data_IF_089859827069
#
_entry.id   IF_089859827069
#
_cell.length_a   1.000
_cell.length_b   1.000
_cell.length_c   1.000
_cell.angle_alpha   90.00
_cell.angle_beta   90.00
_cell.angle_gamma   90.00
#
_symmetry.space_group_name_H-M   'P 1'
#
loop_
_entity.id
_entity.type
_entity.pdbx_description
1 polymer ?
#
# COMPACT_ATOMS: atom_id res chain seq x y z
N UNK A 1 4.62 15.03 -4.96
CA UNK A 1 3.98 16.01 -3.90
C UNK A 1 4.06 15.18 -2.82
N UNK A 2 4.72 16.35 -1.83
CA UNK A 2 5.11 15.48 -0.17
C UNK A 2 3.59 15.60 0.59
N UNK A 3 3.42 14.26 1.25
CA UNK A 3 1.97 14.14 1.74
C UNK A 3 2.36 14.02 3.27
N UNK A 4 1.64 14.81 4.30
CA UNK A 4 1.64 14.47 5.68
C UNK A 4 0.79 13.88 6.38
N UNK A 5 0.46 13.24 7.43
CA UNK A 5 -0.01 12.20 8.36
C UNK A 5 -1.82 13.21 8.14
N UNK A 6 -2.78 12.63 7.93
CA UNK A 6 -3.91 13.08 7.30
C UNK A 6 -4.10 14.55 5.79
N UNK A 7 -3.00 14.18 5.20
CA UNK A 7 -3.03 14.57 3.55
C UNK A 7 -3.70 13.92 2.74
N UNK A 8 -4.24 14.49 1.90
CA UNK A 8 -4.97 14.32 0.30
C UNK A 8 -4.61 14.69 -0.67
N UNK A 9 -4.42 14.22 -1.92
CA UNK A 9 -3.86 14.40 -2.91
C UNK A 9 -4.45 13.37 -4.23
N UNK A 10 -5.42 14.27 -5.21
CA UNK A 10 -5.63 13.27 -6.56
C UNK A 10 -4.95 12.58 -7.15
N UNK A 11 -5.70 11.62 -7.76
CA UNK A 11 -4.60 10.65 -8.60
C UNK A 11 -4.97 10.17 -9.58
N UNK A 12 -4.65 9.97 -10.84
CA UNK A 12 -5.78 10.06 -12.19
C UNK A 12 -5.99 8.27 -12.07
N UNK A 13 -7.51 8.02 -12.56
CA UNK A 13 -8.47 6.98 -12.50
C UNK A 13 -7.45 6.16 -13.81
N UNK A 14 -6.18 5.13 -13.49
CA UNK A 14 -5.63 4.53 -14.09
C UNK A 14 -5.25 3.56 -13.23
N UNK A 15 -3.88 2.74 -13.69
CA UNK A 15 -2.82 1.93 -13.13
C UNK A 15 -2.21 2.99 -12.47
N UNK A 16 -1.54 3.22 -11.25
CA UNK A 16 -0.78 3.14 -10.23
C UNK A 16 -0.09 2.61 -9.73
N UNK A 17 1.01 2.28 -9.36
CA UNK A 17 2.57 1.62 -8.72
C UNK A 17 2.78 2.51 -7.24
N UNK A 18 2.26 1.76 -6.33
CA UNK A 18 2.18 1.91 -4.74
C UNK A 18 3.77 1.52 -4.31
N UNK A 19 4.92 2.28 -4.10
CA UNK A 19 5.90 1.61 -3.40
C UNK A 19 6.03 2.25 -1.69
N UNK A 20 6.40 1.17 -1.13
CA UNK A 20 6.07 1.13 0.41
C UNK A 20 8.12 0.87 0.60
N UNK A 21 8.66 1.82 0.74
CA UNK A 21 10.15 1.79 1.31
C UNK A 21 10.24 1.47 2.77
N UNK A 22 11.23 0.81 3.10
CA UNK A 22 11.55 0.69 4.90
C UNK A 22 13.06 0.51 4.91
N UNK A 23 13.44 0.89 5.93
CA UNK A 23 14.71 0.60 6.68
C UNK A 23 15.37 -0.45 7.08
N UNK A 24 14.37 -2.05 7.07
CA UNK A 24 14.35 -3.02 7.77
C UNK A 24 13.35 -3.81 6.72
N UNK A 25 13.32 -5.30 7.48
CA UNK A 25 12.83 -6.13 7.06
C UNK A 25 10.73 -5.86 7.59
N UNK A 26 10.12 -5.62 6.55
CA UNK A 26 8.47 -6.11 6.88
C UNK A 26 7.74 -6.82 6.30
N UNK A 27 6.75 -6.85 6.29
CA UNK A 27 5.62 -7.46 5.27
C UNK A 27 4.24 -6.27 5.22
N UNK A 28 4.42 -6.36 3.62
CA UNK A 28 3.59 -5.28 3.19
C UNK A 28 2.36 -6.19 3.01
N UNK A 29 0.71 -5.47 2.82
CA UNK A 29 -0.19 -5.94 2.64
C UNK A 29 -0.85 -4.85 2.15
N UNK A 30 -2.22 -4.92 1.12
CA UNK A 30 -3.26 -4.33 0.68
C UNK A 30 -4.79 -4.54 0.52
N UNK A 31 -5.57 -4.04 1.02
CA UNK A 31 -7.04 -4.13 1.52
C UNK A 31 -7.73 -3.40 0.60
N UNK A 32 -8.78 -4.08 -0.03
CA UNK A 32 -9.96 -3.67 -0.31
C UNK A 32 -10.91 -3.51 0.42
N UNK A 33 -11.33 -2.02 0.80
CA UNK A 33 -12.49 -1.88 1.41
C UNK A 33 -13.40 -1.11 1.22
N UNK A 34 -14.76 -1.78 1.74
CA UNK A 34 -16.32 -1.24 1.75
C UNK A 34 -16.99 -0.41 2.12
N UNK A 35 -18.16 -0.44 1.84
CA UNK A 35 -18.88 0.78 2.54
C UNK A 35 -18.94 1.33 4.11
N UNK A 36 -18.47 -0.11 4.75
CA UNK A 36 -18.69 -0.58 6.25
C UNK A 36 -17.02 -0.13 6.47
N UNK A 37 -16.05 -0.29 5.82
CA UNK A 37 -14.72 0.00 6.09
C UNK A 37 -13.90 -1.49 6.64
N UNK A 38 -14.38 -2.35 6.00
CA UNK A 38 -14.05 -3.67 5.83
C UNK A 38 -14.16 -4.18 4.61
N UNK A 39 -12.78 -5.54 4.24
CA UNK A 39 -13.19 -6.58 3.31
C UNK A 39 -14.26 -7.64 3.32
N UNK A 40 -14.76 -7.57 2.42
CA UNK A 40 -15.49 -8.72 2.14
C UNK A 40 -15.42 -10.23 2.31
N UNK A 41 -14.43 -10.59 2.33
CA UNK A 41 -13.36 -11.67 2.21
C UNK A 41 -11.86 -12.15 2.33
N UNK A 42 -10.95 -13.27 2.12
CA UNK A 42 -9.80 -13.29 2.09
C UNK A 42 -9.63 -12.73 -0.08
N UNK A 43 -10.46 -12.81 -0.73
CA UNK A 43 -10.60 -12.42 -2.13
C UNK A 43 -9.95 -10.81 -2.60
N UNK A 44 -10.31 -10.20 -0.95
CA UNK A 44 -9.58 -8.51 -1.37
C UNK A 44 -8.60 -8.31 -0.01
N UNK A 45 -7.89 -9.18 0.10
CA UNK A 45 -6.47 -9.25 0.82
C UNK A 45 -5.26 -9.70 -0.11
N UNK A 46 -4.44 -8.52 -0.37
CA UNK A 46 -2.97 -9.02 -1.10
C UNK A 46 -2.11 -8.69 0.15
N UNK A 47 -1.08 -9.96 0.21
CA UNK A 47 0.22 -9.78 0.33
C UNK A 47 0.87 -11.07 -0.10
N UNK A 48 2.13 -11.24 0.76
CA UNK A 48 3.56 -12.34 0.34
C UNK A 48 2.41 -13.88 0.02
N UNK A 49 1.58 -14.30 0.63
CA UNK A 49 0.77 -15.78 0.77
C UNK A 49 -0.46 -15.22 -0.25
N UNK A 50 -0.93 -14.19 -1.18
CA UNK A 50 -1.60 -14.18 -2.24
C UNK A 50 -1.25 -12.97 -2.45
N UNK A 51 -0.31 -12.66 -3.72
CA UNK A 51 0.30 -11.70 -4.34
C UNK A 51 -0.54 -10.50 -5.13
N UNK A 52 -1.93 -11.41 -5.36
CA UNK A 52 -3.06 -10.99 -6.16
C UNK A 52 -4.36 -11.37 -5.90
N UNK A 53 -5.13 -10.35 -6.11
CA UNK A 53 -6.71 -10.58 -5.56
C UNK A 53 -7.44 -11.22 -6.89
N UNK A 54 -8.49 -11.64 -6.68
CA UNK A 54 -9.63 -12.45 -7.47
C UNK A 54 -10.05 -11.88 -8.31
N UNK A 55 -9.94 -10.62 -8.65
CA UNK A 55 -9.91 -9.96 -10.11
C UNK A 55 -9.00 -9.26 -10.55
N UNK A 56 -8.02 -9.46 -10.15
CA UNK A 56 -6.33 -8.87 -10.53
C UNK A 56 -6.41 -7.43 -10.89
N UNK A 57 -7.19 -6.41 -9.91
CA UNK A 57 -6.62 -4.80 -10.00
C UNK A 57 -5.86 -4.45 -8.93
N UNK A 58 -5.55 -5.62 -7.45
CA UNK A 58 -4.10 -5.16 -6.53
C UNK A 58 -3.75 -6.43 -6.73
N UNK A 59 -2.21 -5.93 -7.15
CA UNK A 59 -1.23 -6.77 -7.29
C UNK A 59 0.08 -7.00 -6.34
N UNK A 60 0.89 -7.72 -5.49
CA UNK A 60 1.92 -7.46 -5.17
C UNK A 60 3.11 -7.43 -5.98
N UNK A 61 4.24 -6.97 -6.57
CA UNK A 61 4.79 -7.44 -7.84
C UNK A 61 6.37 -7.63 -7.29
N UNK A 62 6.76 -7.16 -6.37
CA UNK A 62 7.97 -7.02 -5.22
C UNK A 62 7.83 -6.83 -4.00
N UNK A 63 8.31 -8.06 -3.12
CA UNK A 63 8.92 -7.31 -1.86
C UNK A 63 10.41 -7.78 -1.88
N UNK A 64 10.11 -6.82 -0.58
CA UNK A 64 12.10 -7.13 0.45
C UNK A 64 12.25 -5.80 1.05
N UNK A 65 13.28 -4.56 0.50
CA UNK A 65 13.84 -3.65 1.07
C UNK A 65 12.52 -2.53 0.45
N UNK A 66 12.09 -2.79 -0.67
CA UNK A 66 10.93 -2.17 -1.35
C UNK A 66 9.64 -3.51 -1.45
N UNK A 67 8.60 -3.19 -0.92
CA UNK A 67 7.21 -3.26 -1.36
C UNK A 67 6.30 -2.70 -2.33
N UNK A 68 6.22 -3.34 -3.40
CA UNK A 68 5.95 -2.37 -4.37
C UNK A 68 4.07 -3.12 -5.07
N UNK A 69 3.34 -2.47 -5.22
CA UNK A 69 1.79 -2.78 -5.66
C UNK A 69 1.46 -2.52 -6.60
N UNK A 70 0.82 -3.27 -7.63
CA UNK A 70 0.10 -2.41 -8.57
C UNK A 70 -1.18 -2.22 -8.42
N UNK A 71 -1.84 -1.41 -8.68
CA UNK A 71 -3.40 -0.93 -8.58
C UNK A 71 -4.14 -0.37 -9.94
N UNK A 72 -5.27 -1.33 -10.54
CA UNK A 72 -5.67 -0.78 -11.68
C UNK A 72 -7.13 -0.32 -11.09
N UNK A 73 -6.87 1.02 -10.75
CA UNK A 73 -8.34 1.47 -10.28
C UNK A 73 -9.22 1.99 -11.36
N UNK A 74 -8.93 1.76 -12.67
CA UNK A 74 -9.99 2.35 -13.70
C UNK A 74 -11.07 0.99 -13.78
N UNK A 75 -10.59 -0.65 -12.85
CA UNK A 75 -11.03 -1.81 -13.47
C UNK A 75 -11.37 -2.36 -11.75
N UNK A 76 -11.66 -1.32 -10.85
CA UNK A 76 -11.76 -1.79 -9.70
C UNK A 76 -13.64 -1.80 -9.70
N UNK A 77 -13.42 -2.90 -8.46
CA UNK A 77 -15.47 -2.92 -8.91
C UNK A 77 -15.80 -2.19 -7.92
N UNK A 78 -16.91 -1.70 -8.90
CA UNK A 78 -17.42 0.14 -7.96
C UNK A 78 -17.60 0.47 -6.45
N UNK A 79 -17.94 -1.03 -6.06
CA UNK A 79 -18.29 -0.82 -4.14
C UNK A 79 -17.16 -0.47 -3.22
N UNK A 80 -15.73 -0.69 -4.32
CA UNK A 80 -14.68 -0.59 -3.27
C UNK A 80 -14.69 1.11 -3.20
N UNK A 81 -14.50 1.00 -1.92
CA UNK A 81 -14.14 2.77 -1.21
C UNK A 81 -13.08 3.02 -0.89
N UNK A 82 -11.96 2.17 -0.59
CA UNK A 82 -10.89 2.10 -0.39
C UNK A 82 -10.04 1.22 -0.44
N UNK A 83 -8.40 1.91 -0.81
CA UNK A 83 -7.07 0.75 -0.73
C UNK A 83 -6.56 1.30 0.31
N UNK A 84 -6.53 0.10 1.38
CA UNK A 84 -5.46 0.44 2.28
C UNK A 84 -4.42 -0.28 2.16
N UNK A 85 -3.34 0.02 2.84
CA UNK A 85 -1.96 -0.28 2.63
C UNK A 85 -1.30 -0.44 3.82
N UNK A 86 -1.13 -1.67 4.64
CA UNK A 86 -0.47 -2.14 6.18
C UNK A 86 1.19 -2.32 6.02
N UNK A 87 2.17 -1.91 6.88
CA UNK A 87 3.26 -3.07 6.94
C UNK A 87 3.37 -3.46 8.33
N UNK A 88 3.98 -4.77 8.57
CA UNK A 88 4.21 -4.84 9.54
C UNK A 88 5.74 -5.53 9.74
N UNK A 89 6.08 -5.47 10.92
CA UNK A 89 7.17 -5.69 11.35
C UNK A 89 7.78 -7.30 11.92
N UNK A 90 8.49 -8.18 11.29
CA UNK A 90 8.79 -9.63 11.94
C UNK A 90 8.85 -9.35 13.70
N UNK A 91 8.31 -10.58 14.34
CA UNK A 91 8.28 -10.81 15.93
C UNK A 91 10.01 -10.87 16.49
N UNK A 92 10.15 -9.50 17.04
CA UNK A 92 11.29 -8.43 17.74
C UNK A 92 11.09 -7.30 17.34
N UNK A 93 10.71 -6.66 15.93
CA UNK A 93 10.92 -5.35 15.92
C UNK A 93 9.95 -4.68 15.86
N UNK A 94 9.94 -3.35 16.27
CA UNK A 94 8.87 -2.18 16.21
C UNK A 94 8.95 -1.34 15.29
N UNK A 95 7.86 -0.67 14.81
CA UNK A 95 8.03 0.29 13.44
C UNK A 95 9.39 1.22 14.16
N UNK A 96 8.97 1.96 15.28
CA UNK A 96 10.85 2.37 15.90
C UNK A 96 11.50 2.45 15.54
N UNK A 97 12.12 1.25 15.61
CA UNK A 97 13.17 0.36 15.37
C UNK A 97 13.56 0.25 13.68
N UNK A 98 12.70 0.64 12.80
CA UNK A 98 12.82 1.20 11.21
C UNK A 98 14.11 2.32 11.11
N UNK A 99 14.64 2.64 10.11
CA UNK A 99 15.64 3.56 10.11
C UNK A 99 14.16 4.74 9.22
N UNK A 100 13.92 4.26 8.48
CA UNK A 100 12.64 5.41 7.27
C UNK A 100 11.61 3.72 7.41
N UNK A 101 10.18 4.66 7.37
CA UNK A 101 9.51 4.07 6.20
C UNK A 101 8.68 5.23 5.42
N UNK A 102 8.61 4.79 3.93
CA UNK A 102 8.06 5.69 2.92
C UNK A 102 7.05 4.84 2.23
N UNK A 103 5.68 5.63 1.66
CA UNK A 103 5.15 5.30 0.32
C UNK A 103 4.95 6.33 -0.52
N UNK A 104 5.23 6.04 -1.68
CA UNK A 104 5.36 6.68 -3.01
C UNK A 104 4.55 6.18 -3.96
N UNK A 105 3.37 6.98 -4.18
CA UNK A 105 2.40 6.84 -5.66
C UNK A 105 3.40 6.87 -6.97
N UNK A 106 3.33 6.30 -8.15
CA UNK A 106 3.74 7.03 -9.04
C UNK A 106 2.26 6.38 -10.40
N UNK A 107 2.79 6.69 -11.44
CA UNK A 107 1.78 6.86 -12.88
C UNK A 107 2.88 6.85 -13.40
N UNK A 108 3.12 5.13 -14.38
CA UNK A 108 4.56 4.71 -14.78
C UNK A 108 5.44 5.52 -14.11
N UNK A 109 6.23 6.24 -14.86
CA UNK A 109 7.71 6.65 -14.33
C UNK A 109 7.65 7.92 -13.31
N UNK A 110 6.38 8.66 -13.09
CA UNK A 110 6.12 9.81 -13.19
C UNK A 110 5.41 9.47 -11.48
N UNK A 111 6.43 10.28 -10.11
CA UNK A 111 5.84 10.10 -9.64
C UNK A 111 4.84 11.39 -8.58
N UNK A 112 3.65 10.89 -8.46
CA UNK A 112 2.73 12.01 -7.84
C UNK A 112 3.03 12.49 -6.80
N UNK A 113 3.05 11.70 -5.77
CA UNK A 113 2.46 11.34 -4.34
C UNK A 113 3.50 10.81 -3.56
N UNK A 114 4.37 11.17 -2.38
CA UNK A 114 5.14 11.01 -1.48
C UNK A 114 5.04 10.95 0.11
N UNK A 115 4.66 10.22 1.17
CA UNK A 115 4.70 10.45 2.21
C UNK A 115 5.51 9.50 3.11
N UNK A 116 5.93 10.16 4.04
CA UNK A 116 7.30 9.42 5.19
C UNK A 116 6.76 9.54 6.39
N UNK A 117 6.86 8.25 7.03
CA UNK A 117 5.69 8.10 8.25
C UNK A 117 7.27 8.25 9.29
N UNK A 118 6.48 9.01 10.28
CA UNK A 118 7.00 9.25 11.56
C UNK A 118 6.77 8.12 12.53
N UNK A 119 8.63 7.62 12.73
CA UNK A 119 8.59 6.61 13.20
C UNK A 119 8.96 6.07 15.04
N UNK A 120 8.90 7.77 15.61
CA UNK A 120 9.05 8.04 17.16
C UNK A 120 7.76 7.45 17.84
N UNK A 121 7.80 6.64 18.77
CA UNK A 121 6.95 6.29 19.74
C UNK A 121 6.19 5.56 19.18
N UNK A 122 6.12 4.27 17.73
CA UNK A 122 5.07 3.50 17.23
C UNK A 122 5.92 2.33 17.72
#
# INVERSE_FOLDING_TARGET
MNLTPGGNAPVPAQELRVRITSGGQVDASAFRLYADGKVQGDADMVFYGQPRNDDGTVSLVSEGQYSTFTVALNRLKPDVQKIAFTVTCDGGQTVSGLRNLSIDVEQGATGLVSGSVELSGR
#
